data_IF_858797561320
#
_entry.id   IF_858797561320
#
_cell.length_a   1.000
_cell.length_b   1.000
_cell.length_c   1.000
_cell.angle_alpha   90.00
_cell.angle_beta   90.00
_cell.angle_gamma   90.00
#
_symmetry.space_group_name_H-M   'P 1'
#
loop_
_entity.id
_entity.type
_entity.pdbx_description
1 polymer ?
#
# COMPACT_ATOMS: atom_id res chain seq x y z
N UNK A 1 13.34 14.36 -21.23
CA UNK A 1 14.45 14.58 -22.22
C UNK A 1 14.49 13.30 -23.82
N UNK A 2 13.41 12.99 -23.76
CA UNK A 2 13.39 12.08 -25.26
C UNK A 2 13.31 12.86 -26.74
N UNK A 3 14.45 14.08 -26.77
CA UNK A 3 14.49 14.48 -27.59
C UNK A 3 16.22 14.24 -28.35
N UNK A 4 16.68 13.68 -27.98
CA UNK A 4 18.04 13.17 -28.15
C UNK A 4 17.43 11.90 -29.03
N UNK A 5 16.63 11.05 -28.91
CA UNK A 5 16.74 9.68 -30.05
C UNK A 5 16.02 9.99 -31.06
N UNK A 6 16.82 9.75 -32.18
CA UNK A 6 16.90 9.53 -33.54
C UNK A 6 15.45 9.26 -34.09
N UNK A 7 14.56 9.75 -34.81
CA UNK A 7 13.14 9.36 -35.30
C UNK A 7 13.46 8.41 -36.32
N UNK A 8 12.77 7.64 -35.93
CA UNK A 8 12.94 6.06 -37.05
C UNK A 8 13.61 4.80 -36.90
N UNK A 9 14.28 4.70 -35.45
CA UNK A 9 15.18 3.70 -35.21
C UNK A 9 14.21 2.41 -34.47
N UNK A 10 13.04 2.39 -35.05
CA UNK A 10 12.61 1.47 -34.23
C UNK A 10 11.90 1.12 -32.65
N UNK A 11 12.37 2.28 -31.92
CA UNK A 11 12.44 2.40 -30.60
C UNK A 11 12.00 2.77 -30.26
N UNK A 12 10.45 2.28 -28.98
CA UNK A 12 8.89 3.10 -28.67
C UNK A 12 9.86 3.95 -27.85
N UNK A 13 8.87 5.14 -27.55
CA UNK A 13 8.85 6.65 -26.73
C UNK A 13 9.66 5.60 -25.32
N UNK A 14 10.21 6.03 -24.56
CA UNK A 14 10.64 5.75 -23.26
C UNK A 14 9.43 5.89 -22.68
N UNK A 15 8.63 4.89 -21.80
CA UNK A 15 7.95 4.79 -20.85
C UNK A 15 8.39 5.48 -19.29
N UNK A 16 8.56 6.79 -18.85
CA UNK A 16 8.66 6.60 -17.29
C UNK A 16 7.80 6.95 -16.34
N UNK A 17 7.82 5.52 -15.44
CA UNK A 17 6.74 5.05 -14.83
C UNK A 17 7.42 5.17 -13.19
N UNK A 18 6.84 6.55 -12.80
CA UNK A 18 8.30 6.38 -10.97
C UNK A 18 7.22 5.61 -10.25
N UNK A 19 8.11 4.64 -9.77
CA UNK A 19 7.55 3.96 -9.03
C UNK A 19 7.54 4.50 -7.29
N UNK A 20 6.54 3.75 -6.81
CA UNK A 20 6.38 4.59 -5.47
C UNK A 20 6.75 3.70 -4.28
N UNK A 21 6.44 3.74 -3.37
CA UNK A 21 6.87 2.95 -2.01
C UNK A 21 5.18 1.83 -2.15
N UNK A 22 4.23 2.43 -2.32
CA UNK A 22 2.58 1.78 -2.40
C UNK A 22 3.01 1.74 -3.67
N UNK A 23 3.58 1.18 -4.71
CA UNK A 23 3.06 0.33 -5.87
C UNK A 23 3.84 -0.98 -5.98
N UNK A 24 4.24 -1.50 -4.77
CA UNK A 24 4.50 -3.03 -4.08
C UNK A 24 2.89 -3.39 -3.97
N UNK A 25 2.82 -4.54 -4.52
CA UNK A 25 1.28 -5.58 -4.64
C UNK A 25 1.23 -6.24 -3.39
N UNK A 26 -0.15 -5.84 -2.80
CA UNK A 26 -0.14 -6.21 -1.64
C UNK A 26 -1.11 -7.73 -1.34
N UNK A 27 -1.68 -7.88 -2.38
CA UNK A 27 -2.43 -9.34 -2.75
C UNK A 27 -1.70 -9.59 -3.73
N UNK A 28 -1.60 -11.26 -3.99
CA UNK A 28 -1.56 -11.63 -5.23
C UNK A 28 -2.16 -13.24 -5.40
N UNK A 29 -3.48 -13.13 -6.54
CA UNK A 29 -4.10 -13.81 -7.09
C UNK A 29 -3.80 -14.77 -7.90
N UNK A 30 -3.66 -16.50 -7.88
CA UNK A 30 -2.88 -17.16 -9.03
C UNK A 30 -3.89 -17.72 -9.84
N UNK A 31 -4.52 -17.83 -10.73
CA UNK A 31 -4.79 -19.09 -11.55
C UNK A 31 -4.06 -19.76 -11.80
N UNK A 32 -4.04 -21.40 -11.90
CA UNK A 32 -3.56 -21.91 -12.34
C UNK A 32 -4.47 -23.50 -12.63
N UNK A 33 -3.96 -24.62 -13.29
CA UNK A 33 -4.35 -25.65 -14.02
C UNK A 33 -3.78 -26.33 -13.75
N UNK A 34 -4.09 -27.76 -13.52
CA UNK A 34 -3.70 -29.16 -13.74
C UNK A 34 -3.74 -29.79 -15.22
N UNK A 35 -4.75 -29.52 -15.73
CA UNK A 35 -5.40 -30.13 -16.94
C UNK A 35 -4.28 -29.86 -17.78
N UNK A 36 -3.77 -30.98 -18.39
CA UNK A 36 -3.00 -30.60 -19.58
C UNK A 36 -3.90 -29.83 -20.89
N UNK A 37 -5.02 -29.56 -20.85
CA UNK A 37 -5.70 -29.03 -22.00
C UNK A 37 -5.98 -27.25 -22.01
N UNK A 38 -5.80 -26.74 -20.58
CA UNK A 38 -5.57 -25.50 -19.99
C UNK A 38 -4.42 -24.93 -19.95
N UNK A 39 -4.17 -24.40 -21.06
CA UNK A 39 -2.75 -23.67 -21.21
C UNK A 39 -3.56 -22.25 -20.67
N UNK A 40 -1.43 -21.33 -20.71
CA UNK A 40 -1.23 -20.48 -19.85
C UNK A 40 -2.55 -19.06 -20.47
N UNK A 41 -3.01 -19.23 -22.36
CA UNK A 41 -3.47 -18.36 -22.57
C UNK A 41 -4.84 -18.30 -21.98
N UNK A 42 -5.50 -19.29 -21.62
CA UNK A 42 -6.91 -19.47 -21.62
C UNK A 42 -6.63 -18.98 -20.15
N UNK A 43 -5.60 -19.05 -19.73
CA UNK A 43 -5.73 -18.69 -17.66
C UNK A 43 -5.56 -17.22 -17.24
N UNK A 44 -4.93 -16.16 -18.94
CA UNK A 44 -4.61 -15.46 -18.62
C UNK A 44 -6.10 -14.32 -19.59
N UNK A 45 -6.71 -15.37 -20.02
CA UNK A 45 -8.04 -14.67 -20.61
C UNK A 45 -8.93 -14.53 -19.40
N UNK A 46 -8.73 -15.54 -18.78
CA UNK A 46 -9.52 -16.00 -17.42
C UNK A 46 -9.50 -14.31 -16.08
N UNK A 47 -7.98 -14.60 -16.24
CA UNK A 47 -7.68 -13.71 -15.30
C UNK A 47 -7.50 -12.13 -15.84
N UNK A 48 -7.85 -11.43 -17.25
CA UNK A 48 -8.21 -10.10 -17.30
C UNK A 48 -9.44 -9.96 -17.00
N UNK A 49 -10.49 -10.81 -16.98
CA UNK A 49 -11.79 -10.82 -16.85
C UNK A 49 -12.31 -10.71 -15.46
N UNK A 50 -10.99 -11.32 -14.76
CA UNK A 50 -11.32 -10.66 -13.06
C UNK A 50 -10.30 -9.77 -12.60
N UNK A 51 -9.50 -9.33 -13.37
CA UNK A 51 -8.49 -7.99 -13.50
C UNK A 51 -9.72 -6.78 -13.33
N UNK A 52 -10.35 -6.72 -14.34
CA UNK A 52 -11.32 -5.87 -14.71
C UNK A 52 -11.93 -5.58 -14.13
N UNK A 53 -12.72 -6.75 -12.97
CA UNK A 53 -13.68 -6.55 -11.88
C UNK A 53 -12.85 -6.05 -10.72
N UNK A 54 -11.65 -6.66 -10.44
CA UNK A 54 -10.90 -6.23 -8.88
C UNK A 54 -10.51 -4.79 -9.14
N UNK A 55 -10.41 -3.96 -10.62
CA UNK A 55 -9.95 -2.68 -10.29
C UNK A 55 -11.27 -2.16 -9.80
N UNK A 56 -12.25 -2.47 -9.76
CA UNK A 56 -13.60 -1.61 -9.27
C UNK A 56 -13.48 -1.53 -7.60
N UNK A 57 -12.39 -2.77 -7.21
CA UNK A 57 -12.59 -2.48 -5.44
C UNK A 57 -12.17 -1.07 -5.53
N UNK A 58 -12.70 -0.20 -4.41
CA UNK A 58 -12.22 0.92 -3.75
C UNK A 58 -10.96 0.78 -3.13
N UNK A 59 -9.80 1.71 -3.57
CA UNK A 59 -8.72 1.69 -2.74
C UNK A 59 -7.36 0.90 -3.63
N UNK A 60 -7.76 -0.09 -4.65
CA UNK A 60 -6.85 -0.75 -5.76
C UNK A 60 -6.44 0.01 -6.57
N UNK A 61 -5.28 0.56 -6.77
CA UNK A 61 -4.37 1.45 -7.81
C UNK A 61 -4.25 0.41 -9.36
N UNK A 62 -3.10 -0.40 -9.65
CA UNK A 62 -2.79 -0.76 -10.51
C UNK A 62 -2.95 -2.76 -10.13
N UNK A 63 -3.11 -3.33 -11.35
CA UNK A 63 -3.35 -4.72 -10.94
C UNK A 63 -2.52 -5.18 -12.45
N UNK A 64 -1.30 -5.64 -12.37
CA UNK A 64 -0.25 -6.25 -13.05
C UNK A 64 -0.64 -7.66 -13.12
N UNK A 65 -1.21 -7.98 -14.53
CA UNK A 65 -1.15 -9.81 -14.67
C UNK A 65 0.12 -10.30 -15.89
N UNK A 66 0.72 -11.37 -14.88
CA UNK A 66 2.07 -11.81 -14.89
C UNK A 66 1.92 -12.77 -15.27
N UNK A 67 2.32 -13.39 -16.74
CA UNK A 67 2.30 -14.72 -16.88
C UNK A 67 1.41 -14.96 -18.42
N UNK A 68 1.45 -16.03 -18.80
CA UNK A 68 0.84 -16.07 -20.20
C UNK A 68 0.76 -15.09 -21.32
N UNK A 69 1.00 -16.03 -22.71
CA UNK A 69 0.72 -15.04 -23.60
C UNK A 69 -0.32 -14.40 -24.05
N UNK A 70 -0.24 -13.07 -24.38
CA UNK A 70 -1.35 -12.04 -24.77
C UNK A 70 -1.93 -12.52 -26.44
N UNK A 71 -3.46 -11.74 -26.45
CA UNK A 71 -3.89 -13.02 -27.46
C UNK A 71 -4.04 -11.97 -28.71
N UNK A 72 -3.38 -12.76 -29.68
CA UNK A 72 -2.46 -11.82 -31.00
C UNK A 72 -3.43 -12.06 -31.85
N UNK A 73 -3.44 -11.49 -33.16
CA UNK A 73 -3.63 -11.40 -34.52
C UNK A 73 -2.55 -11.69 -35.61
N UNK A 74 -1.82 -13.19 -35.57
CA UNK A 74 -0.50 -13.67 -35.87
C UNK A 74 -0.66 -13.70 -37.83
N UNK A 75 0.03 -12.89 -38.33
CA UNK A 75 0.10 -12.69 -39.91
C UNK A 75 1.06 -13.61 -40.48
N UNK A 76 1.08 -14.24 -41.11
CA UNK A 76 2.34 -15.34 -41.50
C UNK A 76 2.62 -15.43 -42.75
N UNK A 77 3.46 -14.43 -43.42
CA UNK A 77 3.74 -14.71 -44.21
C UNK A 77 4.38 -15.68 -45.21
N UNK A 78 4.11 -15.41 -46.91
CA UNK A 78 4.21 -16.61 -47.51
C UNK A 78 5.09 -16.01 -48.45
N UNK A 79 6.66 -16.10 -48.61
CA UNK A 79 7.42 -15.31 -49.60
C UNK A 79 7.18 -15.76 -50.74
N UNK A 80 6.63 -17.01 -51.39
CA UNK A 80 7.08 -17.60 -52.25
C UNK A 80 5.74 -16.76 -53.21
N UNK A 81 3.86 -16.61 -52.53
CA UNK A 81 3.13 -15.42 -52.41
C UNK A 81 3.76 -14.15 -52.81
N UNK A 82 4.14 -13.73 -51.92
CA UNK A 82 5.01 -11.98 -51.52
C UNK A 82 5.48 -11.68 -53.12
N UNK A 83 6.27 -12.65 -53.44
CA UNK A 83 7.63 -12.48 -54.60
C UNK A 83 6.36 -12.96 -55.83
N UNK A 84 5.51 -13.77 -56.39
CA UNK A 84 4.44 -13.76 -57.07
C UNK A 84 3.64 -12.58 -57.30
N UNK A 85 3.41 -11.48 -56.42
CA UNK A 85 2.07 -11.07 -56.30
C UNK A 85 3.54 -9.47 -56.70
N UNK A 86 4.49 -9.26 -56.26
CA UNK A 86 5.22 -8.57 -56.68
C UNK A 86 5.02 -7.70 -55.47
N UNK A 87 4.92 -7.63 -54.19
CA UNK A 87 4.93 -6.87 -52.86
C UNK A 87 5.67 -6.87 -52.13
N UNK A 88 6.39 -6.11 -51.89
CA UNK A 88 7.41 -5.84 -50.32
C UNK A 88 7.13 -5.44 -49.03
N UNK A 89 8.18 -5.88 -48.43
CA UNK A 89 7.40 -5.90 -46.80
C UNK A 89 7.16 -4.28 -46.36
N UNK A 90 7.84 -3.18 -46.53
CA UNK A 90 7.52 -2.34 -46.84
C UNK A 90 6.04 -1.88 -47.29
N UNK A 91 5.79 -1.79 -48.39
CA UNK A 91 4.36 -2.04 -48.55
C UNK A 91 3.40 -2.50 -48.07
N UNK A 92 3.44 -3.71 -47.33
CA UNK A 92 2.63 -4.58 -46.38
C UNK A 92 2.64 -4.13 -45.06
N UNK A 93 3.69 -3.30 -44.97
CA UNK A 93 3.81 -2.77 -43.10
C UNK A 93 3.20 -1.14 -43.32
N UNK A 94 3.11 -0.65 -44.33
CA UNK A 94 2.49 0.44 -44.69
C UNK A 94 0.85 0.21 -44.81
N UNK A 95 0.83 -0.46 -45.67
CA UNK A 95 -1.03 -1.01 -45.93
C UNK A 95 -1.43 -1.54 -44.51
N UNK A 96 -0.95 -2.51 -43.56
CA UNK A 96 -0.94 -2.73 -42.40
C UNK A 96 -1.18 -1.33 -41.19
N UNK A 97 0.21 -0.80 -40.98
CA UNK A 97 -0.14 0.46 -40.33
C UNK A 97 -1.36 1.59 -40.89
N UNK A 98 -1.39 1.91 -41.89
CA UNK A 98 -2.53 2.91 -42.22
C UNK A 98 -3.94 2.02 -42.04
N UNK A 99 -4.42 1.03 -42.19
CA UNK A 99 -5.41 0.75 -41.89
C UNK A 99 -5.85 0.46 -40.46
N UNK A 100 -4.91 -0.07 -39.66
CA UNK A 100 -5.05 -0.15 -38.29
C UNK A 100 -5.01 1.38 -37.73
N UNK A 101 -5.53 2.36 -37.74
CA UNK A 101 -5.49 3.58 -37.19
C UNK A 101 -6.75 4.27 -37.19
N UNK A 102 -6.60 5.52 -36.33
CA UNK A 102 -8.25 6.45 -35.91
C UNK A 102 -7.03 7.39 -35.84
N UNK A 103 -7.81 8.66 -36.75
CA UNK A 103 -7.39 9.92 -36.72
C UNK A 103 -8.33 11.11 -36.35
N UNK A 104 -8.16 12.02 -35.63
CA UNK A 104 -9.13 12.71 -35.36
C UNK A 104 -8.94 13.73 -36.72
N UNK A 105 -10.46 13.54 -37.22
CA UNK A 105 -10.47 14.84 -38.61
C UNK A 105 -11.55 16.52 -38.40
N UNK A 106 -11.36 16.69 -37.20
CA UNK A 106 -11.60 18.03 -36.50
C UNK A 106 -13.19 17.36 -35.89
N UNK A 107 -14.09 18.73 -36.47
CA UNK A 107 -15.07 19.00 -34.99
C UNK A 107 -16.18 19.74 -36.27
N UNK A 108 -17.15 19.50 -36.19
CA UNK A 108 -18.03 20.35 -36.37
C UNK A 108 -18.84 20.68 -35.56
N UNK A 109 -19.49 22.02 -35.42
CA UNK A 109 -20.68 23.01 -34.66
C UNK A 109 -21.81 22.36 -35.55
N UNK A 110 -23.07 21.67 -34.47
CA UNK A 110 -24.54 21.69 -34.46
C UNK A 110 -25.25 21.48 -33.75
N UNK A 111 -26.25 22.67 -33.72
CA UNK A 111 -27.47 22.73 -32.48
C UNK A 111 -26.91 23.07 -31.02
N UNK A 112 -25.65 23.69 -31.38
CA UNK A 112 -24.67 24.11 -30.13
C UNK A 112 -23.92 23.26 -29.10
N UNK A 113 -23.82 21.95 -30.03
CA UNK A 113 -22.83 20.84 -29.59
C UNK A 113 -21.33 21.63 -30.16
N UNK A 114 -20.28 20.44 -29.97
CA UNK A 114 -19.14 20.30 -30.83
C UNK A 114 -19.33 19.02 -31.33
N UNK A 115 -19.29 18.71 -32.19
CA UNK A 115 -19.07 17.43 -32.77
C UNK A 115 -17.57 16.93 -33.43
N UNK A 116 -17.09 15.84 -32.73
CA UNK A 116 -15.69 15.51 -32.96
C UNK A 116 -16.05 14.26 -34.19
N UNK A 117 -15.28 14.52 -35.19
CA UNK A 117 -15.02 13.61 -36.19
C UNK A 117 -14.06 12.91 -36.10
N UNK A 118 -13.83 11.85 -35.42
CA UNK A 118 -12.81 10.24 -35.87
C UNK A 118 -13.07 9.69 -37.27
N UNK A 119 -12.06 9.73 -38.35
CA UNK A 119 -12.06 8.81 -39.08
C UNK A 119 -10.99 7.71 -39.02
N UNK A 120 -11.28 6.77 -39.86
CA UNK A 120 -10.61 4.93 -39.41
C UNK A 120 -11.25 4.06 -37.87
N UNK A 121 -10.89 3.11 -37.96
CA UNK A 121 -11.12 2.09 -37.02
C UNK A 121 -10.37 1.07 -36.22
N UNK A 122 -10.18 0.81 -35.71
CA UNK A 122 -9.16 -0.05 -35.63
C UNK A 122 -9.79 -1.61 -35.72
N UNK A 123 -8.85 -2.44 -36.11
CA UNK A 123 -8.98 -3.76 -36.73
C UNK A 123 -9.55 -4.75 -35.50
N UNK A 124 -10.41 -5.45 -35.31
CA UNK A 124 -11.28 -5.92 -34.03
C UNK A 124 -11.15 -7.53 -34.43
N UNK A 125 -11.15 -7.87 -35.52
CA UNK A 125 -11.34 -9.53 -36.17
C UNK A 125 -10.09 -9.70 -36.80
N UNK A 126 -10.01 -11.21 -36.79
CA UNK A 126 -8.85 -11.94 -38.16
C UNK A 126 -9.12 -11.49 -39.38
N UNK A 127 -10.74 -11.21 -40.01
CA UNK A 127 -11.02 -11.43 -41.04
C UNK A 127 -11.29 -10.40 -41.84
N UNK A 128 -11.41 -9.15 -40.83
CA UNK A 128 -10.97 -7.35 -41.40
C UNK A 128 -9.71 -7.80 -41.42
N UNK A 129 -8.89 -7.73 -40.99
CA UNK A 129 -7.18 -8.18 -41.59
C UNK A 129 -6.59 -9.06 -42.41
N UNK A 130 -7.69 -10.46 -42.64
CA UNK A 130 -7.37 -11.01 -43.50
C UNK A 130 -7.85 -10.30 -45.02
N UNK A 131 -8.85 -9.68 -45.26
CA UNK A 131 -9.52 -9.04 -45.96
C UNK A 131 -8.85 -7.09 -46.44
N UNK A 132 -7.77 -6.60 -45.99
CA UNK A 132 -7.01 -5.80 -46.40
C UNK A 132 -6.70 -5.88 -47.49
N UNK A 133 -6.40 -4.74 -48.16
CA UNK A 133 -5.73 -4.81 -49.66
C UNK A 133 -4.27 -4.17 -49.17
N UNK A 134 -3.54 -4.99 -49.51
CA UNK A 134 -2.15 -4.86 -49.45
C UNK A 134 -1.08 -4.28 -50.65
N UNK A 135 -2.23 -4.06 -51.83
CA UNK A 135 -1.40 -4.74 -53.52
C UNK A 135 -2.25 -4.77 -54.31
N UNK A 136 -1.47 -4.18 -55.72
CA UNK A 136 -2.41 -4.42 -57.10
C UNK A 136 -1.69 -5.46 -57.52
N UNK A 137 -2.34 -6.24 -57.87
CA UNK A 137 -1.79 -7.34 -58.86
C UNK A 137 -1.24 -7.08 -60.46
N UNK A 138 -0.34 -7.65 -60.83
CA UNK A 138 -0.10 -7.17 -62.40
C UNK A 138 -1.00 -7.25 -63.61
N UNK A 139 -2.29 -7.74 -62.74
CA UNK A 139 -3.21 -7.32 -63.64
C UNK A 139 -4.68 -6.26 -63.17
N UNK A 140 -4.33 -5.74 -62.77
CA UNK A 140 -4.81 -4.50 -61.70
C UNK A 140 -5.39 -4.84 -61.11
N UNK A 141 -6.35 -6.03 -60.62
CA UNK A 141 -6.52 -6.77 -59.18
C UNK A 141 -6.21 -6.22 -58.08
N UNK A 142 -7.33 -5.93 -56.92
CA UNK A 142 -6.51 -5.90 -55.59
C UNK A 142 -6.20 -7.18 -55.00
N UNK A 143 -4.96 -7.24 -54.11
CA UNK A 143 -4.00 -8.47 -54.03
C UNK A 143 -4.93 -8.32 -52.34
N UNK A 144 -5.38 -8.94 -51.47
CA UNK A 144 -5.99 -9.03 -50.41
C UNK A 144 -4.51 -9.56 -49.43
N UNK A 145 -4.61 -9.51 -48.16
CA UNK A 145 -3.38 -10.30 -47.06
C UNK A 145 -3.88 -11.62 -47.20
N UNK A 146 -4.87 -12.43 -47.15
CA UNK A 146 -5.18 -13.67 -47.21
C UNK A 146 -4.48 -14.31 -48.16
N UNK A 147 -4.16 -13.48 -49.68
CA UNK A 147 -3.73 -14.03 -50.64
C UNK A 147 -1.84 -14.50 -50.46
N UNK A 148 -1.59 -13.56 -49.95
CA UNK A 148 0.04 -13.76 -49.45
C UNK A 148 0.29 -13.96 -47.62
N UNK A 149 -0.67 -14.38 -46.95
CA UNK A 149 -0.52 -14.63 -45.52
C UNK A 149 -1.59 -15.47 -44.93
N UNK A 150 -1.00 -16.29 -43.96
CA UNK A 150 -2.25 -17.04 -43.10
C UNK A 150 -2.14 -16.36 -42.12
N UNK A 151 -3.21 -15.58 -41.71
CA UNK A 151 -4.14 -14.68 -41.02
C UNK A 151 -4.63 -15.53 -39.47
N UNK A 152 -4.12 -15.22 -38.39
CA UNK A 152 -4.78 -16.49 -37.21
C UNK A 152 -4.92 -15.41 -36.31
N UNK A 153 -5.91 -15.65 -35.52
CA UNK A 153 -6.18 -15.41 -33.58
C UNK A 153 -5.51 -16.36 -32.98
N UNK A 154 -4.52 -16.03 -31.95
CA UNK A 154 -3.49 -17.21 -31.47
C UNK A 154 -2.88 -16.30 -29.96
N UNK A 155 -2.31 -17.18 -29.12
CA UNK A 155 -1.58 -16.95 -28.74
C UNK A 155 -0.83 -16.35 -28.96
N UNK A 156 0.44 -15.61 -28.61
CA UNK A 156 1.71 -14.51 -28.75
C UNK A 156 2.87 -15.37 -28.15
N UNK A 157 4.00 -14.90 -28.67
CA UNK A 157 5.11 -15.46 -27.87
C UNK A 157 5.07 -14.81 -26.52
N UNK A 158 5.68 -16.56 -25.15
CA UNK A 158 5.05 -15.95 -23.98
C UNK A 158 6.44 -15.21 -23.49
N UNK A 159 6.26 -14.01 -22.88
CA UNK A 159 7.57 -12.76 -22.32
C UNK A 159 7.90 -13.38 -21.12
N UNK A 160 6.58 -13.86 -20.42
CA UNK A 160 7.29 -14.15 -19.10
C UNK A 160 6.48 -15.82 -18.73
N UNK A 161 6.84 -16.89 -17.73
CA UNK A 161 6.34 -17.88 -17.75
C UNK A 161 6.10 -17.78 -16.27
N UNK A 162 5.34 -18.37 -16.06
CA UNK A 162 4.71 -18.61 -14.21
C UNK A 162 4.17 -19.64 -14.44
N UNK A 163 4.74 -20.62 -13.10
CA UNK A 163 4.13 -21.92 -12.80
C UNK A 163 3.92 -21.73 -11.51
N UNK A 164 3.12 -22.57 -11.10
CA UNK A 164 2.63 -23.19 -9.98
C UNK A 164 3.14 -24.45 -9.27
N UNK A 165 3.75 -24.21 -8.15
CA UNK A 165 4.51 -25.09 -7.36
C UNK A 165 3.74 -25.97 -6.29
N UNK A 166 3.09 -27.25 -6.35
CA UNK A 166 2.56 -27.78 -5.51
C UNK A 166 3.51 -28.06 -4.16
N UNK A 167 3.06 -27.82 -3.23
CA UNK A 167 4.26 -27.36 -2.22
C UNK A 167 3.41 -28.91 -0.67
N UNK A 168 4.28 -29.68 -0.20
CA UNK A 168 3.70 -30.49 0.65
C UNK A 168 2.78 -30.40 1.92
N UNK A 169 2.49 -28.81 1.97
CA UNK A 169 1.16 -28.33 2.93
C UNK A 169 0.30 -27.84 2.15
N UNK A 170 -0.34 -28.95 0.57
CA UNK A 170 -1.13 -28.15 -0.51
C UNK A 170 -2.37 -28.95 0.11
N UNK A 171 -3.45 -28.56 -0.33
CA UNK A 171 -4.97 -29.04 0.32
C UNK A 171 -5.75 -29.67 -1.43
N UNK A 172 -4.85 -30.10 -2.00
CA UNK A 172 -4.87 -30.74 -3.24
C UNK A 172 -4.61 -32.10 -3.23
N UNK A 173 -5.38 -32.80 -3.85
CA UNK A 173 -5.23 -34.07 -4.28
C UNK A 173 -3.99 -34.37 -5.47
N UNK A 174 -2.82 -33.34 -5.17
CA UNK A 174 -1.58 -33.77 -6.39
C UNK A 174 -0.25 -34.40 -6.19
N UNK A 175 0.69 -34.26 -6.40
CA UNK A 175 1.60 -34.99 -6.02
C UNK A 175 2.47 -33.53 -5.94
N UNK A 176 3.24 -33.99 -4.77
CA UNK A 176 3.97 -32.86 -4.37
C UNK A 176 5.51 -32.75 -5.16
N UNK A 177 5.71 -31.45 -5.76
CA UNK A 177 6.86 -31.02 -6.88
C UNK A 177 7.07 -30.95 -7.68
N UNK A 178 4.97 -31.11 -8.29
CA UNK A 178 4.71 -30.78 -9.81
C UNK A 178 4.57 -29.38 -10.06
N UNK A 179 4.89 -29.19 -10.81
CA UNK A 179 4.74 -27.61 -11.73
C UNK A 179 3.78 -27.64 -12.25
N UNK A 180 2.71 -26.35 -12.75
CA UNK A 180 1.44 -26.52 -13.54
C UNK A 180 1.95 -25.07 -14.28
N UNK A 181 0.91 -24.74 -15.33
CA UNK A 181 0.84 -23.32 -16.14
C UNK A 181 0.28 -22.71 -15.00
N UNK A 182 0.49 -21.49 -15.12
CA UNK A 182 -0.23 -20.25 -14.00
C UNK A 182 -0.27 -19.05 -14.74
N UNK A 183 -0.66 -18.01 -14.19
CA UNK A 183 -1.21 -16.32 -13.90
C UNK A 183 -1.67 -15.93 -13.13
N UNK A 184 -0.21 -15.24 -12.51
CA UNK A 184 -0.87 -14.24 -11.18
C UNK A 184 -1.25 -12.67 -11.65
N UNK A 185 -2.36 -12.65 -11.16
CA UNK A 185 -2.27 -10.72 -10.80
C UNK A 185 -2.07 -10.41 -9.34
N UNK A 186 -1.22 -9.45 -9.73
CA UNK A 186 -0.33 -8.83 -8.53
C UNK A 186 -1.19 -7.68 -8.18
N UNK A 187 -1.83 -7.33 -7.06
CA UNK A 187 -2.49 -6.31 -7.00
C UNK A 187 -2.11 -5.02 -6.25
N UNK A 188 -1.88 -3.90 -6.38
CA UNK A 188 -1.10 -2.63 -5.78
C UNK A 188 -2.37 -1.64 -4.95
N UNK A 189 -2.04 -1.18 -4.21
CA UNK A 189 -3.09 -0.08 -3.05
C UNK A 189 -2.75 1.10 -3.83
N UNK A 190 -3.62 1.93 -3.54
CA UNK A 190 -3.66 3.89 -3.46
C UNK A 190 -2.62 4.25 -2.66
N UNK A 191 -1.88 5.28 -2.60
CA UNK A 191 -1.34 5.92 -1.76
C UNK A 191 -2.06 6.22 -0.65
N UNK A 192 -1.77 6.18 1.21
CA UNK A 192 -2.73 6.59 1.87
C UNK A 192 -4.07 5.74 2.07
N UNK A 193 -4.19 4.46 1.60
CA UNK A 193 -4.90 3.78 2.20
C UNK A 193 -4.66 2.63 2.77
N UNK A 194 -5.44 1.58 4.02
CA UNK A 194 -5.03 0.88 4.93
C UNK A 194 -4.63 -0.13 3.54
N UNK A 195 -3.60 -0.54 3.74
CA UNK A 195 -3.19 -2.11 3.35
C UNK A 195 -4.29 -3.66 3.63
N UNK A 196 -4.80 -3.41 5.05
CA UNK A 196 -5.50 -4.63 5.60
C UNK A 196 -6.92 -4.60 4.48
N UNK A 197 -7.77 -3.56 4.86
CA UNK A 197 -8.88 -3.54 4.42
C UNK A 197 -9.18 -3.78 2.81
N UNK A 198 -8.16 -2.78 2.32
CA UNK A 198 -7.98 -3.52 0.68
C UNK A 198 -7.46 -4.75 0.84
N UNK A 199 -6.78 -5.17 0.97
CA UNK A 199 -6.46 -6.47 0.58
C UNK A 199 -7.79 -7.30 1.45
N UNK A 200 -8.23 -7.29 1.90
CA UNK A 200 -9.30 -7.86 2.66
C UNK A 200 -10.47 -7.88 1.90
N UNK A 201 -10.64 -6.62 1.10
CA UNK A 201 -11.55 -6.26 0.35
C UNK A 201 -11.37 -7.11 -1.39
N UNK A 202 -10.20 -6.88 -1.79
CA UNK A 202 -9.76 -7.68 -3.14
C UNK A 202 -9.49 -9.35 -3.07
N UNK A 203 -9.40 -9.75 -1.82
CA UNK A 203 -10.05 -11.24 -1.36
C UNK A 203 -11.25 -11.96 -1.72
N UNK A 204 -12.31 -11.12 -1.27
CA UNK A 204 -13.47 -11.01 -0.76
C UNK A 204 -13.93 -10.87 -2.49
N UNK A 205 -13.17 -10.35 -3.31
CA UNK A 205 -13.81 -10.01 -3.93
C UNK A 205 -13.34 -11.15 -5.33
N UNK A 206 -12.26 -11.55 -4.84
CA UNK A 206 -11.76 -12.42 -5.74
C UNK A 206 -11.95 -13.62 -5.77
N UNK A 207 -12.55 -14.38 -4.23
CA UNK A 207 -13.05 -15.72 -4.21
C UNK A 207 -14.49 -15.70 -4.89
N UNK A 208 -15.35 -14.34 -4.64
CA UNK A 208 -16.46 -13.92 -5.28
C UNK A 208 -16.31 -14.32 -6.87
N UNK A 209 -15.52 -13.59 -7.12
CA UNK A 209 -15.56 -14.04 -8.82
C UNK A 209 -15.10 -15.21 -9.19
N UNK A 210 -14.03 -16.11 -8.82
CA UNK A 210 -13.58 -17.56 -8.27
C UNK A 210 -14.77 -18.18 -8.22
N UNK A 211 -15.75 -18.40 -8.17
CA UNK A 211 -17.04 -18.84 -8.27
C UNK A 211 -17.90 -18.85 -9.17
N UNK A 212 -17.70 -17.52 -10.24
CA UNK A 212 -18.59 -17.21 -11.08
C UNK A 212 -17.93 -17.32 -12.52
N UNK A 213 -16.93 -17.00 -12.97
CA UNK A 213 -15.96 -16.37 -13.62
C UNK A 213 -14.72 -17.79 -13.94
N UNK A 214 -14.13 -18.34 -13.00
CA UNK A 214 -13.28 -19.07 -13.30
C UNK A 214 -14.04 -20.47 -13.71
N UNK A 215 -13.73 -21.35 -14.76
CA UNK A 215 -14.67 -22.44 -15.27
C UNK A 215 -14.02 -23.94 -14.55
N UNK A 216 -14.69 -24.68 -14.87
CA UNK A 216 -14.08 -26.18 -14.20
C UNK A 216 -12.76 -26.52 -14.92
N UNK A 217 -11.98 -27.03 -13.87
CA UNK A 217 -10.64 -27.57 -14.33
C UNK A 217 -9.57 -26.70 -13.67
N UNK A 218 -9.49 -24.92 -13.60
CA UNK A 218 -8.60 -24.14 -13.32
C UNK A 218 -9.43 -24.10 -11.74
N UNK A 219 -7.87 -23.35 -10.97
CA UNK A 219 -8.17 -22.89 -10.13
C UNK A 219 -7.65 -21.53 -9.97
N UNK A 220 -8.34 -21.25 -8.47
CA UNK A 220 -8.05 -19.73 -8.30
C UNK A 220 -7.31 -19.38 -6.69
N UNK A 221 -6.43 -19.48 -6.31
CA UNK A 221 -5.43 -19.43 -5.52
C UNK A 221 -4.88 -18.22 -5.14
N UNK A 222 -4.87 -18.09 -3.78
CA UNK A 222 -4.48 -16.41 -3.30
C UNK A 222 -2.89 -16.63 -2.77
N UNK A 223 -1.84 -16.63 -3.69
CA UNK A 223 -0.58 -17.02 -2.95
C UNK A 223 0.24 -16.02 -2.43
N UNK A 224 -0.05 -14.67 -2.17
CA UNK A 224 0.23 -13.81 -0.97
C UNK A 224 -1.06 -12.58 -0.87
N UNK A 225 -0.50 -12.49 0.65
CA UNK A 225 -1.41 -11.71 1.38
C UNK A 225 -0.93 -10.85 2.45
N UNK A 226 -0.19 -9.53 1.91
CA UNK A 226 0.17 -8.60 3.02
C UNK A 226 -0.98 -8.22 4.00
N UNK A 227 -1.87 -8.05 3.25
CA UNK A 227 -2.92 -7.33 4.54
C UNK A 227 -3.01 -7.98 5.56
N UNK A 228 -2.71 -9.60 5.73
CA UNK A 228 -2.69 -10.74 6.92
C UNK A 228 -1.55 -10.37 7.45
N UNK A 229 0.11 -10.45 7.07
CA UNK A 229 1.13 -9.70 7.41
C UNK A 229 0.92 -8.79 8.18
N UNK A 230 0.61 -7.47 7.15
CA UNK A 230 0.42 -6.10 8.36
C UNK A 230 -0.47 -6.09 9.55
N UNK A 231 -1.82 -6.78 9.56
CA UNK A 231 -2.82 -7.00 10.65
C UNK A 231 -2.05 -8.15 11.98
N UNK A 232 -1.39 -9.04 11.14
CA UNK A 232 -0.48 -10.10 11.98
C UNK A 232 0.35 -8.90 13.03
N UNK A 233 1.33 -7.93 12.33
CA UNK A 233 2.48 -6.87 12.63
C UNK A 233 2.22 -5.84 13.45
N UNK A 234 0.60 -5.11 13.03
CA UNK A 234 0.02 -4.38 14.31
C UNK A 234 0.07 -5.12 15.51
N UNK A 235 -0.82 -6.09 15.74
CA UNK A 235 -1.41 -6.73 16.72
C UNK A 235 -0.41 -7.09 17.79
N UNK A 236 0.98 -7.59 17.04
CA UNK A 236 2.19 -7.77 17.51
C UNK A 236 2.81 -6.74 18.47
N UNK A 237 2.75 -5.23 17.73
CA UNK A 237 3.01 -4.23 18.03
C UNK A 237 2.57 -3.86 18.80
N UNK A 238 1.26 -3.60 18.82
CA UNK A 238 0.13 -3.35 20.38
C UNK A 238 0.13 -4.12 21.21
N UNK A 239 0.52 -5.28 21.10
CA UNK A 239 0.75 -6.52 22.22
C UNK A 239 2.35 -6.03 23.26
N UNK A 240 2.95 -5.50 22.35
CA UNK A 240 4.25 -5.07 22.66
C UNK A 240 4.07 -3.35 23.48
N UNK A 241 3.30 -2.70 23.19
CA UNK A 241 2.87 -1.51 23.22
C UNK A 241 2.23 -2.04 24.78
N UNK A 242 1.67 -2.50 25.18
CA UNK A 242 0.69 -2.61 26.03
C UNK A 242 1.81 -3.26 27.84
N UNK A 243 2.43 -3.74 27.06
CA UNK A 243 3.43 -5.00 27.41
C UNK A 243 4.76 -3.96 28.52
N UNK A 244 4.96 -2.58 27.28
CA UNK A 244 5.55 -2.15 27.49
C UNK A 244 5.24 -1.03 29.16
N UNK A 245 4.07 -0.19 28.39
CA UNK A 245 3.26 0.18 29.33
C UNK A 245 2.78 -0.25 30.53
N UNK A 246 2.68 -1.67 30.92
CA UNK A 246 2.38 -2.36 31.92
C UNK A 246 3.59 -2.38 32.70
N UNK A 247 5.39 -2.54 31.92
CA UNK A 247 6.17 -3.10 32.54
C UNK A 247 6.95 -1.70 33.18
N UNK A 248 6.87 -0.68 32.80
CA UNK A 248 6.90 0.63 33.07
C UNK A 248 6.14 0.80 34.38
N UNK A 249 4.67 0.92 34.07
CA UNK A 249 4.01 0.93 35.37
C UNK A 249 4.09 0.33 36.80
N UNK A 250 4.68 -1.06 36.83
CA UNK A 250 4.98 -1.90 37.83
C UNK A 250 6.66 -1.24 38.05
N UNK A 251 7.61 -0.83 37.08
CA UNK A 251 8.36 -0.33 37.89
C UNK A 251 8.07 1.05 38.99
N UNK A 252 7.28 1.82 38.38
CA UNK A 252 7.16 3.27 39.28
C UNK A 252 6.25 2.14 40.15
N UNK A 253 5.63 1.46 40.23
CA UNK A 253 5.03 0.90 41.85
C UNK A 253 6.17 0.32 42.50
N UNK A 254 6.86 -0.29 42.14
CA UNK A 254 8.09 -0.79 42.99
C UNK A 254 9.14 0.18 43.32
N UNK A 255 9.29 1.45 42.83
CA UNK A 255 9.94 2.68 42.91
C UNK A 255 9.26 3.32 43.76
N UNK A 256 8.67 4.34 43.61
CA UNK A 256 7.69 5.01 44.40
C UNK A 256 6.53 4.63 45.02
N UNK A 257 5.55 3.55 44.86
CA UNK A 257 4.91 3.53 45.28
C UNK A 257 3.46 2.74 44.36
N UNK A 258 2.52 2.24 44.83
CA UNK A 258 1.12 2.08 44.10
C UNK A 258 0.53 2.94 43.59
N UNK A 259 0.24 4.34 44.78
CA UNK A 259 -0.64 5.72 44.01
C UNK A 259 -0.03 6.47 43.60
N UNK A 260 1.63 6.54 42.87
CA UNK A 260 2.17 7.29 42.11
C UNK A 260 2.30 6.70 40.91
N UNK A 261 2.45 4.94 40.78
CA UNK A 261 1.82 4.62 39.64
C UNK A 261 0.81 4.61 39.13
N UNK A 262 -0.11 4.55 39.57
CA UNK A 262 -1.72 4.89 38.89
C UNK A 262 -1.71 5.96 38.61
N UNK A 263 -0.88 6.76 38.92
CA UNK A 263 -0.87 8.41 38.64
C UNK A 263 -0.21 8.65 37.05
N UNK A 264 1.23 7.77 37.08
CA UNK A 264 2.19 8.03 36.24
C UNK A 264 1.44 7.02 35.20
N UNK A 265 0.93 6.32 35.78
CA UNK A 265 -0.06 5.31 34.58
C UNK A 265 -1.17 5.79 34.09
N UNK A 266 -2.04 6.21 34.78
CA UNK A 266 -3.18 7.12 34.06
C UNK A 266 -2.71 8.16 33.33
N UNK A 267 -1.79 8.90 33.38
CA UNK A 267 -0.66 9.97 32.71
C UNK A 267 -0.21 9.47 31.52
N UNK A 268 0.36 8.12 31.05
CA UNK A 268 0.77 7.37 30.14
C UNK A 268 -0.49 6.97 28.84
N UNK A 269 -1.63 6.72 29.63
CA UNK A 269 -2.95 6.38 29.04
C UNK A 269 -3.31 7.24 28.43
N UNK A 270 -3.18 8.79 28.83
CA UNK A 270 -4.10 9.39 28.50
C UNK A 270 -3.39 10.19 27.38
N UNK A 271 -1.74 10.14 27.40
CA UNK A 271 -0.79 10.41 26.14
C UNK A 271 -0.88 9.75 25.13
N UNK A 272 -0.69 8.51 25.33
CA UNK A 272 -1.08 8.03 24.08
C UNK A 272 -2.35 7.94 23.31
N UNK A 273 -2.98 7.94 24.47
CA UNK A 273 -4.90 8.42 23.36
C UNK A 273 -4.66 9.45 22.74
N UNK A 274 -3.93 10.43 23.23
CA UNK A 274 -4.08 12.04 22.65
C UNK A 274 -3.75 11.82 21.33
N UNK A 275 -2.50 10.68 21.78
CA UNK A 275 -0.94 11.02 20.61
C UNK A 275 -2.02 10.02 19.32
N UNK A 276 -2.64 8.79 19.59
CA UNK A 276 -3.18 8.26 18.76
C UNK A 276 -4.25 8.86 18.22
N UNK A 277 -5.26 9.92 18.58
CA UNK A 277 -6.52 10.56 18.10
C UNK A 277 -5.72 11.49 17.20
N UNK A 278 -4.84 12.57 17.72
CA UNK A 278 -3.52 12.81 16.95
C UNK A 278 -3.28 12.83 15.81
N UNK A 279 -2.57 11.71 15.48
CA UNK A 279 -2.49 11.42 14.59
C UNK A 279 -3.04 10.48 13.29
N UNK A 280 -4.02 9.90 13.89
CA UNK A 280 -5.31 9.82 13.29
C UNK A 280 -6.06 10.97 12.99
N UNK A 281 -6.32 12.11 13.34
CA UNK A 281 -6.58 13.36 13.17
C UNK A 281 -5.87 14.29 11.92
N UNK A 282 -4.32 14.17 12.02
CA UNK A 282 -3.53 14.50 10.90
C UNK A 282 -3.88 13.41 9.36
N UNK A 283 -4.58 12.80 9.38
CA UNK A 283 -4.48 11.61 8.20
C UNK A 283 -3.15 10.53 8.11
N UNK A 284 -2.65 10.19 9.48
CA UNK A 284 -1.61 8.77 9.26
C UNK A 284 -2.57 7.65 9.20
N UNK A 285 -2.33 6.65 8.84
CA UNK A 285 -2.49 5.35 8.95
C UNK A 285 -2.16 4.52 9.91
N UNK A 286 -2.61 3.88 11.02
CA UNK A 286 -1.88 3.11 11.80
C UNK A 286 -1.18 2.12 11.09
N UNK A 287 -0.06 1.98 10.94
CA UNK A 287 0.97 1.07 10.20
C UNK A 287 1.96 0.60 11.00
N UNK A 288 2.86 -0.48 10.91
CA UNK A 288 4.25 -1.09 11.80
C UNK A 288 4.80 0.87 12.02
N UNK A 289 5.50 1.43 11.11
CA UNK A 289 6.08 2.21 11.51
C UNK A 289 5.83 3.86 12.27
N UNK A 290 4.23 4.37 12.30
CA UNK A 290 3.53 4.74 13.09
C UNK A 290 3.94 4.11 14.75
N UNK A 291 3.30 2.86 14.93
CA UNK A 291 2.88 1.82 16.07
C UNK A 291 4.70 1.63 16.23
N UNK A 292 5.85 1.72 15.92
CA UNK A 292 6.94 1.69 16.29
C UNK A 292 7.06 2.66 16.52
N UNK A 293 7.01 3.84 16.18
CA UNK A 293 7.26 5.09 16.82
C UNK A 293 6.69 5.48 17.97
N UNK A 294 5.70 5.17 18.35
CA UNK A 294 5.10 4.96 19.30
C UNK A 294 5.66 4.45 20.68
N UNK A 295 6.28 2.94 20.44
CA UNK A 295 6.89 2.05 21.10
C UNK A 295 8.39 2.46 21.64
N UNK A 296 8.99 3.26 20.52
CA UNK A 296 9.95 3.84 20.34
C UNK A 296 9.80 4.99 21.64
N UNK A 297 8.96 5.89 21.55
CA UNK A 297 8.71 7.09 22.15
C UNK A 297 8.46 7.03 23.73
N UNK A 298 8.06 5.87 23.74
CA UNK A 298 6.99 5.43 25.35
C UNK A 298 7.98 5.54 26.32
N UNK A 299 8.84 5.22 25.93
CA UNK A 299 10.05 5.49 27.46
C UNK A 299 10.65 7.25 27.40
N UNK A 300 10.07 8.13 26.40
CA UNK A 300 10.64 9.47 26.69
C UNK A 300 9.73 10.03 27.29
N UNK A 301 8.25 9.88 26.63
CA UNK A 301 7.04 10.29 27.03
C UNK A 301 6.94 9.99 28.63
N UNK A 302 7.36 9.15 28.99
CA UNK A 302 6.82 8.41 30.92
C UNK A 302 7.55 9.24 31.54
N UNK A 303 8.87 9.85 31.15
CA UNK A 303 9.63 10.38 31.92
C UNK A 303 9.13 11.73 32.36
N UNK A 304 8.72 12.56 31.76
CA UNK A 304 7.88 13.95 32.22
C UNK A 304 6.85 13.54 33.14
N UNK A 305 6.04 12.18 33.02
CA UNK A 305 5.19 12.27 34.17
C UNK A 305 5.80 12.07 35.75
N UNK A 306 7.05 11.25 35.91
CA UNK A 306 7.71 10.73 36.36
C UNK A 306 7.80 11.37 37.12
N UNK A 307 8.63 12.57 36.63
CA UNK A 307 10.00 13.58 36.97
C UNK A 307 9.10 14.16 38.16
N UNK A 308 7.93 14.79 37.17
CA UNK A 308 6.31 15.71 37.96
C UNK A 308 6.28 14.90 39.15
N UNK A 309 5.43 13.44 39.28
CA UNK A 309 5.42 12.91 40.24
C UNK A 309 6.20 12.86 41.29
N UNK A 310 7.55 11.99 41.17
CA UNK A 310 8.41 12.37 41.98
C UNK A 310 8.60 13.25 43.28
N UNK A 311 9.16 14.26 42.00
CA UNK A 311 9.00 15.87 42.68
C UNK A 311 7.75 16.33 43.78
N UNK A 312 6.49 15.96 42.89
CA UNK A 312 5.48 16.27 44.07
C UNK A 312 5.24 15.41 45.49
N UNK A 313 5.40 14.34 45.15
CA UNK A 313 5.79 13.49 46.34
C UNK A 313 6.86 13.75 47.21
N UNK A 314 8.12 14.19 46.65
CA UNK A 314 9.62 14.17 47.70
C UNK A 314 8.44 15.77 48.19
N UNK A 315 7.88 17.22 47.76
CA UNK A 315 7.46 18.12 48.16
C UNK A 315 6.68 17.89 49.27
N UNK A 316 5.64 16.83 48.78
CA UNK A 316 4.55 16.53 50.11
C UNK A 316 4.94 16.01 50.88
N UNK A 317 6.20 15.36 51.46
CA UNK A 317 6.86 14.84 52.69
C UNK A 317 8.01 15.95 53.10
N UNK A 318 8.32 17.37 52.41
CA UNK A 318 9.66 17.79 53.44
C UNK A 318 9.14 19.16 53.62
N UNK A 319 8.16 19.62 52.95
CA UNK A 319 7.51 20.98 52.78
C UNK A 319 6.49 21.25 54.00
N UNK A 320 5.93 20.12 54.25
CA UNK A 320 4.93 20.57 55.49
C UNK A 320 3.88 21.26 55.13
N UNK A 321 3.58 21.85 53.91
CA UNK A 321 2.53 22.68 52.90
C UNK A 321 1.57 21.91 52.38
N UNK A 322 0.21 22.28 52.43
CA UNK A 322 -1.00 22.00 52.20
C UNK A 322 -0.62 21.63 50.43
N UNK A 323 -1.07 20.43 49.98
CA UNK A 323 -0.46 19.64 48.70
C UNK A 323 -0.83 21.17 47.75
N UNK A 324 -2.36 21.61 47.73
CA UNK A 324 -2.67 22.61 46.56
C UNK A 324 -1.67 24.11 46.20
N UNK A 325 -0.41 23.76 47.83
CA UNK A 325 0.52 24.76 47.59
C UNK A 325 1.88 24.14 47.26
N UNK A 326 2.42 22.81 47.48
CA UNK A 326 3.46 22.22 47.21
C UNK A 326 3.52 21.75 45.94
N UNK A 327 2.71 21.37 45.27
CA UNK A 327 2.40 20.83 43.68
C UNK A 327 2.83 21.49 42.91
N UNK A 328 2.09 23.08 42.86
CA UNK A 328 2.53 24.02 42.17
C UNK A 328 4.03 24.74 42.06
N UNK A 329 4.32 24.41 43.16
CA UNK A 329 6.19 24.73 43.32
C UNK A 329 6.71 23.16 43.00
N UNK A 330 6.57 22.38 43.34
CA UNK A 330 7.27 21.28 43.06
C UNK A 330 7.38 20.90 41.24
N UNK A 331 6.05 21.40 40.58
CA UNK A 331 5.55 20.93 39.23
C UNK A 331 6.49 22.49 38.34
N UNK A 332 6.78 23.95 39.18
CA UNK A 332 7.82 24.98 38.73
C UNK A 332 8.97 24.51 38.76
N UNK A 333 9.52 23.72 39.91
CA UNK A 333 11.15 23.20 40.00
C UNK A 333 11.55 22.60 38.96
N UNK A 334 10.82 21.36 38.43
CA UNK A 334 11.27 20.68 37.48
C UNK A 334 10.86 21.28 36.08
N UNK A 335 10.33 21.95 35.78
CA UNK A 335 9.48 23.30 34.62
C UNK A 335 10.05 23.29 33.54
N UNK A 336 11.54 23.89 33.81
CA UNK A 336 12.21 24.41 33.07
C UNK A 336 13.54 23.34 32.39
N UNK A 337 13.89 22.37 33.18
CA UNK A 337 14.57 21.35 32.72
C UNK A 337 13.84 20.31 31.76
N UNK A 338 12.57 20.02 32.33
CA UNK A 338 11.90 18.90 31.42
C UNK A 338 11.35 19.91 29.91
N UNK A 339 10.97 21.34 29.79
CA UNK A 339 10.73 21.60 28.94
C UNK A 339 11.97 21.78 27.91
N UNK A 340 13.29 22.16 28.36
CA UNK A 340 14.77 21.94 27.63
C UNK A 340 14.76 20.49 26.81
N UNK A 341 14.54 19.78 27.75
CA UNK A 341 14.80 18.17 27.56
C UNK A 341 14.44 17.63 26.23
N UNK A 342 12.44 18.36 26.44
CA UNK A 342 11.81 17.39 25.69
C UNK A 342 11.49 18.64 24.24
N UNK A 343 12.51 19.88 23.94
CA UNK A 343 13.03 20.68 22.92
C UNK A 343 13.98 19.97 22.57
N UNK A 344 15.07 19.75 23.30
CA UNK A 344 16.21 19.03 23.12
C UNK A 344 16.06 17.80 22.02
N UNK A 345 15.25 16.98 22.56
CA UNK A 345 14.87 15.68 21.91
C UNK A 345 14.14 15.64 20.58
N UNK A 346 13.57 16.66 20.52
CA UNK A 346 12.48 16.57 19.21
C UNK A 346 13.46 17.50 18.13
N UNK A 347 14.24 18.28 18.66
CA UNK A 347 15.42 18.48 17.75
C UNK A 347 16.79 17.78 17.05
N UNK A 348 16.99 16.56 17.94
CA UNK A 348 17.78 15.77 17.81
C UNK A 348 16.71 14.78 16.75
N UNK A 349 15.81 14.77 16.43
CA UNK A 349 14.53 13.65 15.77
C UNK A 349 14.11 14.47 14.45
N UNK A 350 14.66 15.55 14.73
CA UNK A 350 13.74 16.75 13.48
C UNK A 350 14.61 16.28 11.90
N UNK A 351 16.26 16.01 12.54
CA UNK A 351 16.97 15.94 11.12
C UNK A 351 16.43 14.29 9.97
N UNK A 352 15.64 13.67 10.66
CA UNK A 352 14.93 12.16 10.05
C UNK A 352 14.00 12.91 9.31
N UNK A 353 12.99 13.85 9.51
CA UNK A 353 12.03 14.36 8.95
C UNK A 353 12.28 15.30 7.35
N UNK A 354 13.74 15.44 7.45
CA UNK A 354 14.10 15.74 5.98
C UNK A 354 14.87 14.76 5.36
N UNK A 355 14.64 13.44 5.32
CA UNK A 355 15.45 12.38 4.62
C UNK A 355 14.17 12.28 3.27
N UNK A 356 14.68 12.17 2.15
CA UNK A 356 14.46 12.48 0.93
C UNK A 356 14.64 11.72 -0.26
N UNK A 357 13.59 11.25 -1.25
CA UNK A 357 13.50 9.80 -1.74
C UNK A 357 12.74 9.55 -1.28
N UNK A 358 12.54 7.70 -1.96
CA UNK A 358 11.91 6.93 -1.73
C UNK A 358 11.35 6.47 -0.06
N UNK A 359 12.47 6.63 0.90
CA UNK A 359 12.66 6.37 1.95
C UNK A 359 11.73 7.80 2.55
N UNK A 360 12.22 8.70 2.09
CA UNK A 360 11.52 9.90 2.97
C UNK A 360 9.81 9.60 3.89
N UNK A 361 8.88 9.53 2.66
CA UNK A 361 7.68 9.78 3.06
C UNK A 361 7.72 8.23 4.34
N UNK A 362 8.03 7.48 3.87
CA UNK A 362 7.99 6.43 5.01
C UNK A 362 8.94 6.51 6.17
N UNK A 363 10.17 7.39 6.41
CA UNK A 363 10.54 7.19 7.61
C UNK A 363 10.02 8.44 8.39
N UNK A 364 9.34 9.83 7.69
CA UNK A 364 8.70 10.89 8.25
C UNK A 364 7.77 10.79 9.32
N UNK A 365 6.76 9.77 9.39
CA UNK A 365 6.24 9.41 9.99
C UNK A 365 6.76 9.15 11.76
N UNK A 366 7.88 8.51 11.92
CA UNK A 366 8.63 8.02 12.92
C UNK A 366 8.84 9.57 13.82
N UNK A 367 9.70 10.37 13.24
CA UNK A 367 10.29 12.37 14.15
C UNK A 367 8.54 12.73 14.41
N UNK A 368 7.91 12.76 13.29
CA UNK A 368 6.36 13.34 13.16
C UNK A 368 5.69 12.87 14.59
N UNK A 369 5.49 11.63 14.66
CA UNK A 369 4.06 10.94 15.65
C UNK A 369 5.21 11.03 17.21
N UNK A 370 6.79 11.03 17.10
CA UNK A 370 7.51 10.91 18.57
C UNK A 370 7.59 11.95 18.84
N UNK A 371 7.66 13.51 17.82
CA UNK A 371 7.84 14.88 18.33
C UNK A 371 6.20 15.26 19.31
N UNK A 372 5.07 15.02 18.34
CA UNK A 372 3.81 15.14 19.00
C UNK A 372 3.03 14.65 19.77
N UNK A 373 3.95 13.48 20.00
CA UNK A 373 3.81 12.63 21.37
C UNK A 373 4.49 13.13 22.53
N UNK A 374 5.60 13.55 21.89
CA UNK A 374 6.61 14.44 23.42
C UNK A 374 5.65 15.78 23.86
N UNK A 375 5.02 16.46 22.84
CA UNK A 375 4.58 17.82 23.21
C UNK A 375 3.35 17.25 23.94
N UNK A 376 2.64 16.73 23.68
CA UNK A 376 1.11 15.99 24.52
C UNK A 376 1.59 15.41 25.72
N UNK A 377 2.59 14.73 25.65
CA UNK A 377 3.18 14.36 27.02
C UNK A 377 3.65 15.14 28.02
N UNK A 378 4.34 16.39 27.51
CA UNK A 378 4.90 17.80 28.33
C UNK A 378 3.56 18.00 29.27
N UNK A 379 2.38 18.52 28.01
CA UNK A 379 1.09 19.45 28.23
C UNK A 379 0.24 18.25 29.40
N UNK A 380 0.05 17.26 29.35
CA UNK A 380 -0.38 16.09 30.06
C UNK A 380 1.08 15.89 31.39
N UNK A 381 1.68 16.27 31.80
CA UNK A 381 2.82 16.11 32.83
C UNK A 381 2.71 17.07 33.59
N UNK A 382 1.91 18.53 32.70
CA UNK A 382 2.11 19.60 33.69
C UNK A 382 0.89 20.63 33.81
N UNK A 383 -0.45 19.83 33.19
CA UNK A 383 -1.71 19.57 33.28
C UNK A 383 -2.28 18.82 33.96
N UNK A 384 -2.30 17.71 33.31
CA UNK A 384 -3.28 16.59 34.21
C UNK A 384 -2.75 15.64 35.15
N UNK A 385 -1.39 15.71 35.23
CA UNK A 385 -0.62 14.55 36.52
C UNK A 385 -0.70 15.21 37.80
N UNK A 386 -0.41 16.40 37.79
CA UNK A 386 -0.42 17.57 38.93
C UNK A 386 -2.16 17.29 39.57
N UNK A 387 -2.83 17.81 38.92
CA UNK A 387 -4.30 17.63 39.67
C UNK A 387 -4.48 16.19 39.65
N UNK A 388 -3.94 14.43 38.95
CA UNK A 388 -4.32 13.11 39.23
C UNK A 388 -3.70 12.97 40.23
N UNK A 389 -2.31 13.94 40.74
CA UNK A 389 -1.94 13.47 42.40
C UNK A 389 -2.57 13.93 42.84
N UNK A 390 -3.19 15.70 42.95
CA UNK A 390 -3.66 16.02 43.90
C UNK A 390 -5.09 15.67 44.46
N UNK A 391 -5.92 14.87 43.29
CA UNK A 391 -6.93 14.15 43.80
C UNK A 391 -6.54 12.71 44.21
N UNK A 392 -5.76 11.83 44.10
CA UNK A 392 -5.52 10.68 44.14
C UNK A 392 -5.00 10.56 46.37
N UNK A 393 -4.01 11.87 46.30
CA UNK A 393 -2.94 12.00 47.54
C UNK A 393 -4.37 13.17 48.49
N UNK A 394 -5.31 13.71 48.08
CA UNK A 394 -6.29 14.43 48.88
C UNK A 394 -6.98 14.29 50.08
N UNK A 395 -7.18 12.61 50.33
CA UNK A 395 -7.79 11.81 51.35
C UNK A 395 -6.67 11.79 52.37
N UNK A 396 -5.24 11.14 51.77
CA UNK A 396 -4.25 10.91 52.67
C UNK A 396 -4.07 11.98 53.68
N UNK A 397 -3.84 13.13 52.68
CA UNK A 397 -3.50 14.24 53.39
C UNK A 397 -4.17 14.64 54.48
N UNK A 398 -5.74 14.93 54.51
CA UNK A 398 -6.80 15.33 55.01
C UNK A 398 -6.81 14.24 56.32
N UNK A 399 -6.48 12.78 56.57
CA UNK A 399 -6.76 11.96 57.18
C UNK A 399 -5.35 12.07 58.26
N UNK A 400 -4.12 12.35 57.47
CA UNK A 400 -2.82 12.88 58.55
C UNK A 400 -2.97 14.09 59.44
N UNK A 401 -3.50 15.16 58.39
CA UNK A 401 -3.92 16.43 59.39
C UNK A 401 -4.79 16.24 60.24
N UNK A 402 -5.83 15.51 60.32
CA UNK A 402 -6.94 14.80 61.68
C UNK A 402 -6.63 13.86 62.64
N UNK A 403 -5.10 13.30 62.42
CA UNK A 403 -4.60 12.46 63.35
C UNK A 403 -3.50 12.99 63.96
N UNK A 404 -3.26 14.29 63.91
CA UNK A 404 -2.54 14.78 64.65
C UNK A 404 -2.46 16.32 66.02
N UNK A 405 -3.96 15.95 65.62
CA UNK A 405 -4.51 16.69 67.20
C UNK A 405 -5.20 15.97 68.25
N UNK A 406 -4.76 14.32 68.23
CA UNK A 406 -4.89 13.96 69.80
C UNK A 406 -3.97 13.46 70.50
#
# INVERSE_FOLDING_TARGET
NQDWMPPNIGVLPALINPRGIDDVPIVAGTLWSADPDIGAHELRRVAHAIETELQRVPGTRDIDTIGGPDRVVSVRLDPEKLSGFDIDLPQLRGALASANASADAGSFASGNEDILVQAGTFLSAPEEIADLVVGVGADGRPVFLRDVADVSLGPDLPEARVTFGIGPANGFDLPVGTLHPAVTMAVAKKPGTNAVDVANAVIARFEQLSGTLVPDGMHATITRNYGATADDKAKTLIKKLIFATLSVIILVAVALGRREAMVVGAAVIITLAITLFASWAYGFTLNRVSLFALIFSIGILVDDAIVVVENAHRHMHISGMPLFRSIPLAVDEVGGPTILATFTVIAALLPMAFVSGLMGPYMAPIPINASMGMLISLFVAFVFTPWLFYRAFQRQHEAESSGGEG
#
